data_IF_201655278505
#
_entry.id   IF_201655278505
#
_cell.length_a   1.000
_cell.length_b   1.000
_cell.length_c   1.000
_cell.angle_alpha   90.00
_cell.angle_beta   90.00
_cell.angle_gamma   90.00
#
_symmetry.space_group_name_H-M   'P 1'
#
loop_
_entity.id
_entity.type
_entity.pdbx_description
1 polymer ?
#
# COMPACT_ATOMS: atom_id res chain seq x y z
N UNK A 1 -3.38 33.58 3.78
CA UNK A 1 -3.21 32.93 2.61
C UNK A 1 -2.19 32.21 2.96
N UNK A 2 -2.21 30.74 3.06
CA UNK A 2 -1.47 29.98 2.59
C UNK A 2 -0.05 30.45 1.56
N UNK A 3 1.17 30.80 2.09
CA UNK A 3 2.61 30.74 1.15
C UNK A 3 2.41 29.51 0.31
N UNK A 4 2.71 29.93 -0.94
CA UNK A 4 3.43 28.97 -1.86
C UNK A 4 4.69 27.63 -1.52
N UNK A 5 3.93 26.65 -1.36
CA UNK A 5 4.99 25.59 -0.68
C UNK A 5 6.60 25.96 -1.62
N UNK A 6 7.65 25.53 -0.93
CA UNK A 6 8.81 25.49 -1.60
C UNK A 6 9.60 24.08 -2.25
N UNK A 7 9.46 23.98 -3.32
CA UNK A 7 9.87 22.69 -4.10
C UNK A 7 11.54 23.05 -4.89
N UNK A 8 11.62 21.39 -4.70
CA UNK A 8 13.08 21.08 -5.74
C UNK A 8 13.04 20.10 -6.70
N UNK A 9 13.90 19.67 -7.02
CA UNK A 9 14.52 18.38 -7.92
C UNK A 9 15.36 17.98 -7.60
N UNK A 10 15.74 16.82 -6.90
CA UNK A 10 17.02 16.36 -6.57
C UNK A 10 17.97 15.80 -7.82
N UNK A 11 19.20 15.49 -7.70
CA UNK A 11 20.01 15.05 -9.02
C UNK A 11 19.72 13.72 -9.09
N UNK A 12 18.77 12.87 -8.48
CA UNK A 12 18.23 11.73 -8.88
C UNK A 12 16.71 11.61 -9.51
N UNK A 13 16.25 13.19 -10.29
CA UNK A 13 14.85 13.23 -10.56
C UNK A 13 13.58 13.34 -9.75
N UNK A 14 14.30 13.15 -8.91
CA UNK A 14 12.58 13.28 -7.85
C UNK A 14 12.22 14.52 -7.09
N UNK A 15 11.05 14.93 -7.36
CA UNK A 15 10.48 16.34 -6.79
C UNK A 15 10.04 16.38 -5.45
N UNK A 16 11.16 17.24 -4.47
CA UNK A 16 10.91 17.24 -3.03
C UNK A 16 10.17 18.59 -2.81
N UNK A 17 9.68 18.61 -1.48
CA UNK A 17 8.59 20.19 -1.19
C UNK A 17 9.54 20.39 0.64
N UNK A 18 9.55 21.58 0.60
CA UNK A 18 10.00 22.23 2.27
C UNK A 18 8.74 21.66 2.82
N UNK A 19 8.84 20.91 4.18
CA UNK A 19 7.95 21.22 4.90
C UNK A 19 8.27 21.48 6.14
N UNK A 20 7.40 22.53 6.40
CA UNK A 20 7.87 23.87 7.65
C UNK A 20 7.75 22.83 8.71
N UNK A 21 6.82 21.94 9.00
CA UNK A 21 6.37 21.30 10.57
C UNK A 21 7.19 20.58 10.74
N UNK A 22 8.13 19.88 10.17
CA UNK A 22 9.39 19.47 10.20
C UNK A 22 10.45 19.87 9.72
N UNK A 23 10.57 21.12 9.25
CA UNK A 23 11.62 21.80 9.09
C UNK A 23 12.88 21.15 8.34
N UNK A 24 12.54 20.27 7.21
CA UNK A 24 12.74 19.44 6.51
C UNK A 24 12.28 19.16 4.69
N UNK A 25 13.60 18.87 4.00
CA UNK A 25 12.62 18.33 2.42
C UNK A 25 12.69 16.99 2.73
N UNK A 26 11.26 16.79 2.19
CA UNK A 26 10.41 15.53 2.01
C UNK A 26 10.40 15.45 0.85
N UNK A 27 10.39 14.07 0.21
CA UNK A 27 9.90 13.20 -1.02
C UNK A 27 8.86 13.47 -1.51
N UNK A 28 7.98 13.97 -2.38
CA UNK A 28 6.52 14.39 -3.05
C UNK A 28 6.13 13.05 -3.01
N UNK A 29 6.73 11.72 -3.91
CA UNK A 29 6.04 10.67 -3.85
C UNK A 29 5.95 9.79 -2.46
N UNK A 30 6.73 9.99 -1.67
CA UNK A 30 7.00 9.55 -0.45
C UNK A 30 5.55 9.84 -0.01
N UNK A 31 5.24 10.99 0.44
CA UNK A 31 4.39 11.91 1.00
C UNK A 31 3.02 11.76 0.55
N UNK A 32 2.93 11.64 -1.08
CA UNK A 32 1.29 11.12 -1.31
C UNK A 32 1.20 9.80 -1.34
N UNK A 33 2.18 8.93 -1.35
CA UNK A 33 1.75 7.40 -0.69
C UNK A 33 1.82 7.68 0.89
N UNK A 34 2.07 7.96 1.40
CA UNK A 34 2.06 7.92 3.64
C UNK A 34 0.39 8.42 3.04
N UNK A 35 -0.33 9.32 2.58
CA UNK A 35 -1.32 9.71 2.90
C UNK A 35 -2.28 8.38 1.86
N UNK A 36 -2.00 7.69 1.15
CA UNK A 36 -3.15 7.18 -0.10
C UNK A 36 -2.97 5.89 1.37
N UNK A 37 -2.22 5.37 1.67
CA UNK A 37 -2.25 4.06 2.16
C UNK A 37 -2.63 4.43 4.08
N UNK A 38 -2.46 5.68 4.13
CA UNK A 38 -3.23 6.12 5.67
C UNK A 38 -1.96 5.66 6.68
N UNK A 39 -0.93 5.51 6.19
CA UNK A 39 0.06 4.92 7.02
C UNK A 39 1.54 5.39 6.69
N UNK A 40 2.98 5.90 7.23
CA UNK A 40 4.07 5.92 6.49
C UNK A 40 4.56 4.34 6.16
N UNK A 41 5.37 4.40 5.49
CA UNK A 41 6.29 3.26 4.51
C UNK A 41 6.74 2.78 5.82
N UNK A 42 6.90 2.09 6.12
CA UNK A 42 7.73 0.94 7.04
C UNK A 42 9.21 0.44 6.73
N UNK A 43 9.96 0.57 7.38
CA UNK A 43 11.55 0.28 6.70
C UNK A 43 10.94 -1.46 6.24
N UNK A 44 11.47 -1.87 5.28
CA UNK A 44 11.51 -2.22 3.99
C UNK A 44 10.53 -2.36 3.00
N UNK A 45 9.57 -1.52 3.01
CA UNK A 45 8.82 -0.76 2.00
C UNK A 45 9.51 0.25 0.93
N UNK A 46 8.96 0.49 -0.52
CA UNK A 46 9.64 1.64 -1.06
C UNK A 46 8.12 1.94 -2.05
N UNK A 47 7.89 3.26 -2.57
CA UNK A 47 6.89 3.85 -3.30
C UNK A 47 7.19 3.01 -4.72
N UNK A 48 6.90 3.05 -5.50
CA UNK A 48 7.26 2.39 -6.87
C UNK A 48 6.30 3.74 -7.59
N UNK A 49 6.60 4.09 -8.94
CA UNK A 49 6.23 4.45 -10.05
C UNK A 49 5.35 4.06 -10.83
N UNK A 50 4.10 3.44 -10.90
CA UNK A 50 3.84 2.09 -11.89
C UNK A 50 4.29 2.64 -13.61
N UNK A 51 4.49 3.46 -13.72
CA UNK A 51 4.45 4.20 -15.38
C UNK A 51 6.05 4.49 -15.61
N UNK A 52 6.67 4.47 -14.38
CA UNK A 52 8.19 4.79 -14.68
C UNK A 52 8.45 6.19 -14.11
N UNK A 53 7.68 7.05 -14.63
CA UNK A 53 7.74 8.87 -14.63
C UNK A 53 7.93 9.44 -13.45
N UNK A 54 9.09 9.52 -12.59
CA UNK A 54 9.56 9.89 -11.06
C UNK A 54 8.73 11.12 -11.09
N UNK A 55 8.27 12.40 -11.99
CA UNK A 55 7.85 13.49 -12.04
C UNK A 55 5.86 13.44 -12.17
N UNK A 56 5.33 12.23 -12.18
CA UNK A 56 4.14 11.86 -11.85
C UNK A 56 3.77 11.03 -10.12
N UNK A 57 3.87 12.43 -9.55
CA UNK A 57 3.34 12.14 -8.07
C UNK A 57 2.28 12.16 -7.78
N UNK A 58 1.01 11.46 -8.72
CA UNK A 58 -0.74 10.95 -8.58
C UNK A 58 -0.60 10.18 -7.97
N UNK A 59 -1.61 10.13 -6.90
CA UNK A 59 -1.68 8.59 -6.23
C UNK A 59 -1.69 7.45 -6.65
N UNK A 60 -3.02 7.75 -7.93
CA UNK A 60 -2.95 6.27 -9.07
C UNK A 60 -2.16 5.98 -9.54
N UNK A 61 -0.66 6.84 -9.22
CA UNK A 61 0.76 6.39 -10.07
C UNK A 61 1.89 5.50 -9.28
N UNK A 62 1.48 5.95 -7.97
CA UNK A 62 2.34 5.45 -7.22
C UNK A 62 2.06 4.09 -6.23
N UNK A 63 2.51 3.30 -5.93
CA UNK A 63 2.20 1.68 -5.06
C UNK A 63 3.43 1.80 -4.08
N UNK A 64 2.66 1.22 -3.02
CA UNK A 64 4.14 0.84 -1.95
C UNK A 64 4.18 -0.61 -1.84
N UNK A 65 5.77 -0.86 -2.14
CA UNK A 65 6.16 -2.19 -2.66
C UNK A 65 6.69 -2.98 -1.78
N UNK A 66 7.28 -3.99 -0.84
CA UNK A 66 8.03 -4.48 -0.25
C UNK A 66 9.31 -4.12 -1.29
N UNK A 67 10.94 -4.21 -0.78
CA UNK A 67 11.72 -3.80 -1.29
C UNK A 67 12.28 -4.76 -2.14
N UNK A 68 12.25 -6.07 -1.81
CA UNK A 68 12.23 -7.33 -2.82
C UNK A 68 11.31 -7.39 -4.28
N UNK A 69 9.93 -7.11 -3.73
CA UNK A 69 9.33 -6.77 -4.72
C UNK A 69 9.33 -5.90 -5.86
N UNK A 70 10.45 -4.74 -5.57
CA UNK A 70 10.85 -3.44 -6.05
C UNK A 70 11.54 -3.96 -6.84
N UNK A 71 12.41 -4.42 -6.20
CA UNK A 71 13.80 -4.66 -6.78
C UNK A 71 13.36 -5.73 -8.19
N UNK A 72 12.79 -6.68 -7.51
CA UNK A 72 12.73 -7.70 -8.93
C UNK A 72 11.35 -7.35 -9.96
N UNK A 73 10.55 -6.14 -10.04
CA UNK A 73 9.97 -5.14 -10.79
C UNK A 73 10.94 -4.20 -11.42
N UNK A 74 11.86 -3.90 -11.20
CA UNK A 74 12.99 -2.78 -11.72
C UNK A 74 14.01 -3.96 -12.44
N UNK A 75 14.59 -5.11 -12.06
CA UNK A 75 15.78 -5.82 -12.50
C UNK A 75 15.63 -7.10 -13.19
N UNK A 76 14.39 -7.89 -12.65
CA UNK A 76 13.90 -9.15 -13.20
C UNK A 76 12.85 -9.37 -14.20
N UNK A 77 11.68 -8.84 -13.61
CA UNK A 77 10.35 -8.89 -14.19
C UNK A 77 9.54 -7.83 -14.46
N UNK A 78 9.28 -6.56 -15.13
CA UNK A 78 8.65 -5.12 -15.43
C UNK A 78 7.23 -5.84 -15.06
N UNK A 79 6.53 -7.01 -15.59
CA UNK A 79 5.19 -7.50 -15.47
C UNK A 79 5.12 -8.52 -13.83
N UNK A 80 6.15 -8.36 -13.32
CA UNK A 80 5.74 -9.04 -12.21
C UNK A 80 4.79 -8.05 -11.21
N UNK A 81 3.57 -9.47 -10.42
CA UNK A 81 2.79 -8.59 -9.68
C UNK A 81 2.81 -7.97 -8.46
N UNK A 82 2.72 -6.82 -8.62
CA UNK A 82 3.03 -5.37 -7.13
C UNK A 82 2.64 -6.26 -5.79
N UNK A 83 1.64 -7.13 -5.79
CA UNK A 83 1.45 -7.71 -4.70
C UNK A 83 2.45 -8.78 -4.21
N UNK A 84 2.41 -9.81 -4.53
CA UNK A 84 3.39 -10.99 -4.58
C UNK A 84 4.39 -11.53 -5.16
N UNK A 85 5.30 -10.19 -6.43
CA UNK A 85 6.41 -10.49 -7.01
C UNK A 85 6.23 -11.69 -8.12
N UNK A 86 4.98 -12.35 -8.27
CA UNK A 86 5.21 -13.46 -9.25
C UNK A 86 4.42 -13.23 -10.30
N UNK A 87 5.00 -13.30 -11.60
CA UNK A 87 4.61 -13.24 -12.81
C UNK A 87 2.91 -13.63 -13.17
N UNK A 88 2.13 -13.09 -14.42
CA UNK A 88 1.13 -13.88 -14.65
C UNK A 88 0.09 -13.53 -14.69
N UNK A 89 0.13 -12.28 -13.69
CA UNK A 89 -1.71 -11.59 -13.20
C UNK A 89 -1.32 -10.25 -12.22
N UNK A 90 -1.99 -9.56 -12.21
CA UNK A 90 -1.78 -8.14 -11.98
C UNK A 90 -2.16 -7.98 -10.34
N UNK A 91 -1.85 -7.25 -9.16
CA UNK A 91 -2.42 -6.64 -7.95
C UNK A 91 -3.72 -7.47 -7.28
N UNK A 92 -4.26 -6.77 -8.74
CA UNK A 92 -5.98 -6.82 -8.53
C UNK A 92 -6.31 -8.04 -8.55
N UNK A 93 -5.55 -8.76 -9.52
CA UNK A 93 -6.21 -10.44 -9.59
C UNK A 93 -5.37 -11.01 -8.92
N UNK A 94 -4.64 -10.96 -7.76
CA UNK A 94 -3.82 -11.53 -6.89
C UNK A 94 -4.62 -12.23 -6.14
N UNK A 95 -4.42 -13.79 -6.01
CA UNK A 95 -5.30 -14.49 -5.06
C UNK A 95 -3.87 -15.17 -4.07
N UNK A 96 -2.63 -15.13 -3.91
CA UNK A 96 -1.63 -15.43 -3.55
C UNK A 96 -1.27 -14.81 -2.01
N UNK A 97 -1.50 -16.20 -1.06
CA UNK A 97 -0.95 -15.83 0.42
C UNK A 97 0.12 -15.18 0.71
N UNK A 98 1.25 -15.70 -0.16
CA UNK A 98 2.42 -15.82 0.27
C UNK A 98 3.13 -14.86 -0.95
N UNK A 99 4.46 -14.41 -0.85
CA UNK A 99 5.29 -13.58 -2.02
C UNK A 99 6.04 -14.44 -2.60
N UNK A 100 7.13 -14.21 -3.71
CA UNK A 100 7.73 -14.67 -4.42
C UNK A 100 8.96 -15.99 -3.47
N UNK A 101 9.14 -15.22 -2.77
CA UNK A 101 10.22 -15.22 -1.63
C UNK A 101 9.42 -16.27 -0.31
N UNK A 102 8.24 -16.83 -0.36
CA UNK A 102 7.56 -17.25 0.48
C UNK A 102 7.28 -16.73 2.20
N UNK A 103 7.47 -15.50 1.99
CA UNK A 103 6.91 -15.08 3.51
C UNK A 103 4.90 -14.53 2.91
N UNK A 104 4.62 -14.85 4.41
CA UNK A 104 3.07 -14.16 3.90
C UNK A 104 3.03 -13.00 3.82
N UNK A 105 1.91 -12.15 2.93
CA UNK A 105 1.56 -11.36 2.45
C UNK A 105 0.01 -11.07 3.55
N UNK A 106 0.09 -10.36 4.61
CA UNK A 106 -0.70 -10.21 5.58
C UNK A 106 -2.22 -10.18 4.95
N UNK A 107 -2.24 -11.67 5.37
CA UNK A 107 -3.84 -12.15 5.54
C UNK A 107 -4.62 -11.26 6.17
N UNK A 108 -5.83 -10.45 6.31
CA UNK A 108 -6.23 -9.55 7.37
C UNK A 108 -6.98 -10.87 8.23
N UNK A 109 -6.72 -9.95 9.15
CA UNK A 109 -7.22 -10.68 10.37
C UNK A 109 -8.13 -11.10 10.86
N UNK A 110 -8.49 -12.54 10.92
CA UNK A 110 -9.45 -13.22 10.46
C UNK A 110 -10.28 -13.35 11.95
N UNK A 111 -10.43 -12.04 12.42
CA UNK A 111 -11.55 -11.66 13.42
C UNK A 111 -12.65 -12.29 13.06
N UNK A 112 -12.82 -13.99 13.15
CA UNK A 112 -13.98 -14.77 13.28
C UNK A 112 -14.81 -14.20 14.51
N UNK A 113 -15.85 -13.45 14.10
CA UNK A 113 -17.19 -12.65 15.13
C UNK A 113 -17.36 -14.12 15.56
N UNK A 114 -17.36 -15.33 16.75
CA UNK A 114 -17.68 -16.27 17.17
C UNK A 114 -19.14 -16.02 17.34
N UNK A 115 -20.14 -16.28 15.88
CA UNK A 115 -21.52 -15.71 15.92
C UNK A 115 -22.29 -16.34 17.22
N UNK A 116 -22.19 -16.06 18.52
CA UNK A 116 -22.29 -16.52 19.65
C UNK A 116 -24.05 -17.21 19.13
N UNK A 117 -24.24 -18.35 19.38
CA UNK A 117 -25.22 -18.99 19.59
C UNK A 117 -26.44 -18.24 20.22
N UNK A 118 -27.23 -17.39 20.75
CA UNK A 118 -28.11 -16.99 21.28
C UNK A 118 -29.35 -17.84 21.05
N UNK A 119 -29.57 -19.43 21.50
CA UNK A 119 -30.67 -20.10 21.52
C UNK A 119 -31.69 -19.51 22.70
N UNK A 120 -32.34 -18.69 21.85
CA UNK A 120 -33.74 -18.28 22.68
C UNK A 120 -35.00 -18.41 21.43
N UNK A 121 -35.44 -19.50 21.48
CA UNK A 121 -37.01 -19.35 21.22
C UNK A 121 -38.00 -20.32 22.24
N UNK A 122 -38.44 -19.31 23.14
CA UNK A 122 -39.68 -19.02 23.91
C UNK A 122 -40.48 -20.11 23.74
N UNK A 123 -41.09 -20.37 24.94
CA UNK A 123 -42.52 -21.12 25.42
C UNK A 123 -43.71 -21.13 24.43
N UNK A 124 -43.82 -21.88 24.09
CA UNK A 124 -45.69 -21.91 23.12
C UNK A 124 -46.34 -22.34 24.58
N UNK A 125 -46.88 -21.02 24.32
CA UNK A 125 -48.35 -20.96 25.20
C UNK A 125 -49.26 -21.54 24.09
N UNK A 126 -49.74 -23.04 24.91
CA UNK A 126 -51.15 -23.64 24.57
C UNK A 126 -52.42 -22.77 25.27
N UNK A 127 -52.98 -22.35 24.60
CA UNK A 127 -54.29 -21.98 25.28
C UNK A 127 -55.59 -22.61 24.10
N UNK A 128 -56.30 -23.53 25.15
CA UNK A 128 -57.61 -23.87 25.01
C UNK A 128 -58.06 -24.48 25.89
#
# INVERSE_FOLDING_TARGET
>A
MAGKLKTRVNSSGYKQFWDKDEERWVFTHRRVAEKKIGREPVPGEEVHHINGDKEDNRSRNLVVLKDSIHDRVHHDDPDACFRCGRSGHWAEDCYAKTDFEGDAIDEDEDWDDEDEDWDDEDDEDDDF
#
